data_IF_380736013145
#
_entry.id   IF_380736013145
#
_cell.length_a   1.000
_cell.length_b   1.000
_cell.length_c   1.000
_cell.angle_alpha   90.00
_cell.angle_beta   90.00
_cell.angle_gamma   90.00
#
_symmetry.space_group_name_H-M   'P 1'
#
loop_
_entity.id
_entity.type
_entity.pdbx_description
1 polymer ?
#
# COMPACT_ATOMS: atom_id res chain seq x y z
N UNK A 1 9.91 38.05 11.65
CA UNK A 1 9.19 37.55 10.90
C UNK A 1 9.32 36.97 9.84
N UNK A 2 9.35 35.93 9.04
CA UNK A 2 9.64 35.52 7.83
C UNK A 2 8.80 36.37 6.87
N UNK A 3 9.15 37.19 5.89
CA UNK A 3 8.13 37.72 4.87
C UNK A 3 8.06 36.61 3.49
N UNK A 4 6.82 35.95 3.54
CA UNK A 4 6.96 34.60 2.89
C UNK A 4 6.64 35.13 1.10
N UNK A 5 6.73 36.35 0.82
CA UNK A 5 6.89 36.79 -0.57
C UNK A 5 8.31 36.92 -0.78
N UNK A 6 9.24 37.04 0.46
CA UNK A 6 10.72 36.36 -0.39
C UNK A 6 11.10 34.93 -0.25
N UNK A 7 10.28 34.27 0.43
CA UNK A 7 10.76 32.64 0.34
C UNK A 7 9.95 32.44 -1.03
N UNK A 8 9.13 33.05 -1.49
CA UNK A 8 8.60 32.44 -2.67
C UNK A 8 9.41 32.63 -3.88
N UNK A 9 9.96 33.74 -3.83
CA UNK A 9 10.93 34.09 -4.81
C UNK A 9 12.16 34.38 -5.24
N UNK A 10 12.60 33.77 -3.67
CA UNK A 10 13.86 33.28 -3.68
C UNK A 10 14.30 31.89 -3.86
N UNK A 11 14.75 31.12 -4.89
CA UNK A 11 15.37 30.01 -5.40
C UNK A 11 16.07 29.32 -4.72
N UNK A 12 16.95 30.01 -3.94
CA UNK A 12 17.89 29.35 -3.05
C UNK A 12 17.08 28.71 -1.53
N UNK A 13 16.11 29.01 -1.27
CA UNK A 13 14.94 28.78 -0.84
C UNK A 13 14.75 26.85 -0.50
N UNK A 14 15.12 26.49 -1.75
CA UNK A 14 14.32 25.18 -2.52
C UNK A 14 15.56 24.30 -3.07
N UNK A 15 15.39 23.23 -2.41
CA UNK A 15 16.69 21.96 -3.13
C UNK A 15 15.15 21.50 -4.49
N UNK A 16 16.18 21.86 -5.35
CA UNK A 16 15.95 21.15 -6.76
C UNK A 16 16.33 19.79 -6.89
N UNK A 17 15.04 19.03 -6.58
CA UNK A 17 14.67 17.93 -7.02
C UNK A 17 15.20 17.68 -9.12
N UNK A 18 16.41 17.43 -9.02
CA UNK A 18 16.72 17.41 -10.60
C UNK A 18 16.46 15.78 -10.91
N UNK A 19 17.10 15.83 -12.30
CA UNK A 19 16.72 14.33 -12.73
C UNK A 19 17.97 13.31 -12.23
N UNK A 20 18.95 13.72 -11.39
CA UNK A 20 19.94 12.93 -10.86
C UNK A 20 19.98 12.23 -9.64
N UNK A 21 18.73 13.20 -8.79
CA UNK A 21 18.09 12.28 -7.55
C UNK A 21 17.57 11.12 -8.06
N UNK A 22 17.64 10.25 -7.39
CA UNK A 22 17.44 8.71 -7.61
C UNK A 22 15.61 8.74 -7.25
N UNK A 23 15.11 9.91 -6.27
CA UNK A 23 13.71 9.68 -6.02
C UNK A 23 13.00 11.37 -5.53
N UNK A 24 12.61 11.56 -6.77
CA UNK A 24 11.81 12.78 -7.38
C UNK A 24 10.34 12.35 -6.44
N UNK A 25 9.92 13.55 -6.40
CA UNK A 25 8.18 14.14 -5.75
C UNK A 25 7.02 13.19 -6.61
N UNK A 26 7.57 12.53 -8.20
CA UNK A 26 6.73 11.89 -8.20
C UNK A 26 6.84 10.08 -8.02
N UNK A 27 8.27 9.72 -7.59
CA UNK A 27 8.29 8.67 -7.10
C UNK A 27 7.97 8.35 -5.92
N UNK A 28 8.11 9.64 -5.30
CA UNK A 28 7.70 9.50 -3.58
C UNK A 28 5.96 9.46 -3.21
N UNK A 29 5.53 9.68 -4.53
CA UNK A 29 4.12 10.15 -4.53
C UNK A 29 3.44 8.44 -4.78
N UNK A 30 4.11 7.88 -5.60
CA UNK A 30 4.10 6.41 -6.42
C UNK A 30 4.24 5.31 -4.88
N UNK A 31 5.39 5.00 -4.44
CA UNK A 31 5.58 4.55 -2.92
C UNK A 31 4.55 4.85 -1.97
N UNK A 32 4.23 6.14 -1.79
CA UNK A 32 3.33 6.28 -0.50
C UNK A 32 2.11 5.60 -0.71
N UNK A 33 1.32 5.90 -2.05
CA UNK A 33 0.20 5.58 -2.79
C UNK A 33 -0.01 3.77 -2.73
N UNK A 34 1.52 3.23 -3.12
CA UNK A 34 1.16 1.53 -3.06
C UNK A 34 1.39 1.43 -1.44
N UNK A 35 1.99 1.90 -0.89
CA UNK A 35 2.65 1.42 0.76
C UNK A 35 1.08 1.44 1.43
N UNK A 36 0.50 2.31 1.45
CA UNK A 36 -0.97 3.02 1.87
C UNK A 36 -2.34 1.68 1.23
N UNK A 37 -2.15 1.26 0.14
CA UNK A 37 -2.86 0.19 -0.26
C UNK A 37 -2.70 -1.00 0.44
N UNK A 38 -1.18 -1.33 0.05
CA UNK A 38 -0.62 -2.53 1.13
C UNK A 38 -1.60 -2.45 2.49
N UNK A 39 -1.26 -1.83 3.34
CA UNK A 39 -1.33 -1.21 4.30
C UNK A 39 -2.57 -0.80 5.02
N UNK A 40 -3.77 -1.14 4.03
CA UNK A 40 -5.35 -1.39 4.13
C UNK A 40 -5.67 -2.49 4.60
N UNK A 41 -4.47 -3.65 4.59
CA UNK A 41 -4.70 -5.10 4.97
C UNK A 41 -4.66 -5.19 6.82
N UNK A 42 -5.20 -5.46 7.44
CA UNK A 42 -5.39 -5.22 9.14
C UNK A 42 -5.71 -7.08 9.58
N UNK A 43 -4.86 -7.55 10.21
CA UNK A 43 -5.16 -8.77 10.30
C UNK A 43 -6.24 -8.99 11.60
N UNK A 44 -6.19 -7.84 12.32
CA UNK A 44 -6.84 -7.81 13.74
C UNK A 44 -8.20 -7.56 13.12
N UNK A 45 -8.87 -6.97 11.92
CA UNK A 45 -10.50 -6.84 11.40
C UNK A 45 -10.83 -7.97 10.56
N UNK A 46 -9.58 -8.74 10.07
CA UNK A 46 -9.70 -10.28 8.75
C UNK A 46 -9.55 -11.36 9.69
N UNK A 47 -9.78 -11.45 11.17
CA UNK A 47 -9.69 -12.41 11.83
C UNK A 47 -10.11 -13.88 11.54
N UNK A 48 -11.33 -14.18 10.71
CA UNK A 48 -12.02 -15.31 10.75
C UNK A 48 -12.08 -15.70 9.09
N UNK A 49 -11.99 -17.25 9.33
CA UNK A 49 -11.86 -17.85 7.50
C UNK A 49 -13.33 -17.69 6.92
N UNK A 50 -14.44 -17.86 7.98
CA UNK A 50 -15.98 -18.14 7.29
C UNK A 50 -16.33 -16.59 6.67
N UNK A 51 -15.86 -15.96 6.76
CA UNK A 51 -15.96 -14.34 6.09
C UNK A 51 -14.74 -14.05 4.89
N UNK A 52 -14.00 -14.94 4.32
CA UNK A 52 -13.16 -15.22 3.21
C UNK A 52 -14.06 -14.49 2.10
N UNK A 53 -14.84 -15.36 1.92
CA UNK A 53 -15.89 -15.03 0.87
C UNK A 53 -17.39 -14.26 0.73
N UNK A 54 -17.32 -13.43 2.04
CA UNK A 54 -18.69 -12.68 2.01
C UNK A 54 -18.06 -11.13 2.15
N UNK A 55 -18.49 -10.65 0.67
CA UNK A 55 -17.81 -9.64 0.30
C UNK A 55 -18.60 -8.21 1.62
N UNK A 56 -19.84 -8.61 1.88
CA UNK A 56 -20.33 -8.06 2.91
C UNK A 56 -20.15 -7.81 4.17
N UNK A 57 -19.45 -8.97 4.57
CA UNK A 57 -19.07 -9.19 6.36
C UNK A 57 -17.60 -8.19 6.13
N UNK A 58 -16.29 -8.69 5.16
CA UNK A 58 -15.43 -8.21 4.61
C UNK A 58 -15.75 -6.59 4.95
N UNK A 59 -16.74 -6.14 3.70
CA UNK A 59 -16.74 -4.49 4.18
C UNK A 59 -17.44 -3.74 5.39
N UNK A 60 -17.64 -4.75 6.29
CA UNK A 60 -18.17 -4.38 7.47
C UNK A 60 -17.14 -3.78 8.50
N UNK A 61 -16.51 -4.89 8.70
CA UNK A 61 -15.18 -5.15 8.93
C UNK A 61 -14.21 -4.12 9.39
N UNK A 62 -14.45 -3.06 7.93
CA UNK A 62 -13.75 -1.95 7.62
C UNK A 62 -14.70 -0.85 8.35
N UNK A 63 -16.00 -1.15 7.73
CA UNK A 63 -16.96 0.52 8.30
C UNK A 63 -16.34 1.36 9.20
N UNK A 64 -15.90 2.29 9.46
CA UNK A 64 -15.78 3.81 10.71
C UNK A 64 -14.61 3.03 10.93
N UNK A 65 -13.54 2.44 10.64
CA UNK A 65 -11.97 2.19 10.70
C UNK A 65 -11.57 3.72 10.01
N UNK A 66 -10.64 4.31 11.20
CA UNK A 66 -10.12 5.65 11.14
C UNK A 66 -8.38 4.94 9.77
N UNK A 67 -8.16 4.34 10.10
CA UNK A 67 -7.14 3.75 9.47
C UNK A 67 -7.05 3.50 8.14
N UNK A 68 -8.19 2.44 7.97
CA UNK A 68 -8.14 2.57 6.65
C UNK A 68 -8.81 3.58 5.70
N UNK A 69 -9.63 4.18 6.17
CA UNK A 69 -9.86 5.07 6.24
C UNK A 69 -9.03 6.86 5.55
N UNK A 70 -7.85 7.03 6.34
CA UNK A 70 -6.69 7.44 5.91
C UNK A 70 -5.67 6.93 5.15
N UNK A 71 -5.94 5.69 5.23
CA UNK A 71 -5.07 5.01 3.63
C UNK A 71 -5.35 5.05 2.47
N UNK A 72 -6.81 4.93 2.27
CA UNK A 72 -7.77 5.39 0.94
C UNK A 72 -7.69 6.63 0.81
N UNK A 73 -7.46 7.60 1.47
CA UNK A 73 -6.94 9.00 1.21
C UNK A 73 -5.85 9.64 0.73
N UNK A 74 -4.86 8.52 1.23
CA UNK A 74 -3.55 8.82 1.22
C UNK A 74 -3.19 8.31 -0.26
N UNK A 75 -4.26 6.86 -0.65
CA UNK A 75 -3.92 5.82 -1.70
C UNK A 75 -4.15 7.32 -2.90
N UNK A 76 -5.75 7.73 -3.19
CA UNK A 76 -5.67 8.32 -4.34
C UNK A 76 -5.32 9.86 -4.48
N UNK A 77 -4.70 10.49 -3.14
CA UNK A 77 -4.36 11.83 -3.04
C UNK A 77 -2.32 11.23 -4.19
N UNK A 78 -1.94 10.63 -3.49
CA UNK A 78 -0.60 10.41 -3.94
C UNK A 78 -0.33 9.64 -5.34
N UNK A 79 -1.38 8.60 -5.61
CA UNK A 79 -1.18 8.35 -7.07
C UNK A 79 -1.89 9.00 -8.15
N UNK A 80 -2.93 10.08 -7.79
CA UNK A 80 -3.37 11.32 -9.07
C UNK A 80 -2.41 11.97 -8.99
N UNK A 81 -1.51 12.48 -7.68
CA UNK A 81 -0.25 13.48 -8.03
C UNK A 81 0.74 12.89 -8.89
N UNK A 82 0.99 11.51 -8.74
CA UNK A 82 2.46 10.81 -9.42
C UNK A 82 1.72 10.47 -10.70
N UNK A 83 0.32 10.48 -11.16
CA UNK A 83 -0.21 10.87 -12.56
C UNK A 83 -0.17 11.56 -12.94
N UNK A 84 0.00 13.29 -12.55
CA UNK A 84 -0.47 14.19 -12.91
C UNK A 84 0.61 14.51 -13.24
N UNK A 85 2.02 14.74 -12.34
CA UNK A 85 3.03 14.77 -12.83
C UNK A 85 3.75 13.88 -13.91
N UNK A 86 2.97 12.63 -14.21
CA UNK A 86 3.75 12.16 -15.32
C UNK A 86 3.34 12.53 -16.33
N UNK A 87 1.63 13.30 -16.54
CA UNK A 87 1.09 13.30 -17.79
C UNK A 87 1.98 14.46 -18.30
N UNK A 88 1.48 15.70 -16.79
CA UNK A 88 2.68 17.27 -17.46
C UNK A 88 4.03 16.82 -18.06
N UNK A 89 4.91 15.88 -17.23
CA UNK A 89 6.20 15.70 -17.96
C UNK A 89 6.27 14.89 -19.40
N UNK A 90 5.15 14.39 -20.35
CA UNK A 90 5.08 14.13 -21.28
C UNK A 90 4.52 15.00 -21.89
N UNK A 91 3.84 16.03 -21.51
CA UNK A 91 3.34 17.43 -22.25
C UNK A 91 4.59 18.33 -22.49
N UNK A 92 5.13 18.49 -20.91
CA UNK A 92 6.38 19.21 -21.12
C UNK A 92 7.70 19.01 -22.22
N UNK A 93 7.55 17.76 -22.58
CA UNK A 93 8.46 17.26 -24.42
C UNK A 93 8.32 17.61 -25.03
N UNK A 94 7.34 17.75 -25.06
CA UNK A 94 7.14 18.83 -26.61
C UNK A 94 7.00 20.34 -26.21
N UNK A 95 6.38 21.03 -25.50
CA UNK A 95 6.82 22.21 -24.99
C UNK A 95 6.19 22.39 -23.63
N UNK A 96 6.96 23.05 -22.45
CA UNK A 96 6.67 23.66 -21.18
C UNK A 96 5.29 24.10 -21.04
N UNK A 97 4.81 25.14 -21.97
CA UNK A 97 3.38 25.48 -22.24
C UNK A 97 2.21 24.45 -21.94
N UNK A 98 2.72 23.52 -22.48
CA UNK A 98 1.57 21.88 -22.56
C UNK A 98 1.38 22.17 -22.06
N UNK A 99 1.87 22.01 -20.90
CA UNK A 99 1.32 21.55 -18.96
C UNK A 99 0.56 22.78 -18.50
N UNK A 100 1.05 24.36 -19.34
CA UNK A 100 0.41 25.48 -18.55
C UNK A 100 -0.69 26.09 -19.41
N UNK A 101 -1.26 27.14 -18.39
CA UNK A 101 -2.22 27.68 -18.87
C UNK A 101 -2.20 29.34 -18.77
N UNK A 102 -1.49 30.30 -20.15
CA UNK A 102 -1.48 31.23 -20.07
C UNK A 102 -2.16 31.92 -20.25
N UNK A 103 -2.56 32.96 -19.06
CA UNK A 103 -3.36 34.06 -18.62
C UNK A 103 -3.09 34.95 -19.16
N UNK A 104 -1.96 35.51 -19.15
CA UNK A 104 -1.23 36.87 -19.85
C UNK A 104 -1.23 37.13 -21.23
N UNK A 105 -1.66 37.98 -21.94
CA UNK A 105 -2.20 38.70 -22.74
C UNK A 105 -0.33 38.79 -23.65
N UNK A 106 0.48 39.24 -22.68
CA UNK A 106 1.83 39.38 -23.09
C UNK A 106 2.26 38.17 -23.51
N UNK A 107 2.23 37.20 -22.38
CA UNK A 107 3.24 35.92 -22.51
C UNK A 107 2.26 35.11 -23.76
N UNK A 108 0.54 35.34 -24.23
CA UNK A 108 0.47 34.82 -25.05
C UNK A 108 1.10 35.18 -26.55
N UNK A 109 1.13 36.53 -26.70
CA UNK A 109 1.63 37.49 -27.60
C UNK A 109 3.16 36.71 -28.02
N UNK A 110 4.04 36.72 -26.94
CA UNK A 110 5.21 36.20 -27.47
C UNK A 110 5.50 34.82 -27.74
N UNK A 111 4.53 34.02 -27.50
CA UNK A 111 4.34 32.73 -27.61
C UNK A 111 3.67 32.72 -29.38
N UNK A 112 2.74 33.23 -29.59
CA UNK A 112 1.98 32.98 -30.63
C UNK A 112 3.22 33.96 -32.02
N UNK A 113 4.11 34.50 -31.57
CA UNK A 113 4.72 34.93 -32.70
C UNK A 113 6.63 34.17 -31.96
N UNK A 114 6.57 33.23 -31.42
CA UNK A 114 7.78 32.38 -31.42
C UNK A 114 9.15 33.52 -30.97
N UNK A 115 8.68 34.14 -29.96
CA UNK A 115 9.92 34.76 -28.98
C UNK A 115 9.83 33.88 -28.03
N UNK A 116 11.17 33.49 -27.30
CA UNK A 116 11.75 33.07 -26.15
C UNK A 116 10.84 33.32 -24.68
N UNK A 117 10.44 32.91 -23.90
CA UNK A 117 10.01 33.32 -22.47
C UNK A 117 11.67 33.26 -21.74
N UNK A 118 11.38 34.37 -20.94
CA UNK A 118 11.93 34.11 -19.50
C UNK A 118 11.65 33.00 -18.94
N UNK A 119 12.23 32.61 -17.84
CA UNK A 119 11.99 31.88 -16.41
C UNK A 119 10.72 32.32 -15.05
N UNK A 120 11.33 33.58 -15.09
CA UNK A 120 10.20 34.70 -14.46
C UNK A 120 9.04 34.44 -15.40
N UNK A 121 8.58 34.76 -16.77
CA UNK A 121 7.34 34.81 -17.29
C UNK A 121 6.88 33.06 -17.09
N UNK A 122 7.49 32.24 -17.60
CA UNK A 122 7.33 30.71 -17.52
C UNK A 122 6.29 30.51 -16.03
N UNK A 123 6.98 30.98 -14.99
CA UNK A 123 6.62 31.06 -13.56
C UNK A 123 5.53 31.56 -13.17
N UNK A 124 4.91 32.28 -13.94
CA UNK A 124 3.60 33.65 -14.50
C UNK A 124 2.36 32.68 -15.00
N UNK A 125 2.58 31.67 -15.40
CA UNK A 125 1.83 30.26 -15.96
C UNK A 125 1.28 30.07 -14.82
N UNK A 126 -0.14 29.27 -15.02
CA UNK A 126 -0.52 28.52 -14.17
C UNK A 126 -0.55 26.84 -14.51
N UNK A 127 -0.14 25.96 -13.96
CA UNK A 127 -0.14 24.86 -14.09
C UNK A 127 -1.75 24.53 -14.39
N UNK A 128 -1.24 23.32 -15.71
CA UNK A 128 -3.00 22.88 -15.99
C UNK A 128 -3.23 22.03 -15.17
N UNK A 129 -4.80 21.97 -14.56
CA UNK A 129 -5.46 21.35 -13.61
C UNK A 129 -5.37 19.57 -14.48
N UNK A 130 -5.25 18.49 -13.76
CA UNK A 130 -5.15 17.38 -14.14
C UNK A 130 -6.12 16.69 -15.44
N UNK A 131 -7.09 17.00 -15.31
CA UNK A 131 -8.59 16.37 -15.77
C UNK A 131 -8.29 17.23 -17.68
N UNK A 132 -7.84 18.48 -17.77
CA UNK A 132 -7.22 19.14 -18.58
C UNK A 132 -6.05 18.71 -19.47
N UNK A 133 -5.00 18.33 -18.46
CA UNK A 133 -3.73 17.95 -18.84
C UNK A 133 -3.58 16.51 -19.71
N UNK A 134 -4.55 15.40 -18.97
CA UNK A 134 -5.09 13.86 -19.40
C UNK A 134 -6.06 14.32 -20.61
N UNK A 135 -6.27 14.99 -20.82
CA UNK A 135 -7.10 15.25 -22.32
C UNK A 135 -6.29 15.78 -23.40
N UNK A 136 -5.68 17.28 -22.96
CA UNK A 136 -4.95 17.37 -23.83
C UNK A 136 -3.64 16.38 -24.69
N UNK A 137 -3.15 15.73 -23.64
CA UNK A 137 -2.53 14.39 -24.11
C UNK A 137 -2.66 13.26 -24.90
N UNK A 138 -4.24 12.86 -24.77
CA UNK A 138 -5.13 11.85 -25.44
C UNK A 138 -5.18 12.29 -26.96
N UNK A 139 -5.34 13.94 -26.79
CA UNK A 139 -5.72 14.44 -27.98
C UNK A 139 -4.29 14.61 -29.22
N UNK A 140 -3.23 15.08 -28.22
CA UNK A 140 -2.06 14.84 -29.28
C UNK A 140 -2.09 13.54 -29.46
N UNK A 141 -2.23 12.58 -28.70
CA UNK A 141 -1.43 10.90 -29.15
C UNK A 141 -2.26 10.77 -30.11
N UNK A 142 -3.90 11.14 -30.29
CA UNK A 142 -4.65 10.41 -31.09
C UNK A 142 -4.16 10.92 -32.61
N UNK A 143 -3.87 12.60 -32.42
CA UNK A 143 -3.44 13.34 -33.97
C UNK A 143 -1.76 12.94 -34.13
N UNK A 144 -1.30 11.94 -33.25
CA UNK A 144 -0.07 11.22 -33.76
C UNK A 144 0.90 12.01 -33.69
N UNK A 145 1.26 13.58 -32.50
CA UNK A 145 1.99 14.17 -32.43
C UNK A 145 2.59 13.98 -31.45
N UNK A 146 2.02 13.82 -30.08
CA UNK A 146 2.75 12.63 -29.39
C UNK A 146 3.12 11.52 -29.41
N UNK A 147 3.94 10.47 -29.47
CA UNK A 147 4.24 9.07 -29.80
C UNK A 147 4.71 8.25 -29.11
N UNK A 148 5.54 8.70 -27.93
CA UNK A 148 6.27 8.25 -26.80
C UNK A 148 5.61 7.24 -26.32
N UNK A 149 6.46 5.80 -25.65
CA UNK A 149 5.43 4.51 -25.42
C UNK A 149 4.76 4.91 -23.65
N UNK A 150 5.03 5.53 -23.05
CA UNK A 150 4.64 6.45 -21.89
C UNK A 150 3.22 7.00 -22.27
N UNK A 151 3.32 8.04 -23.14
CA UNK A 151 1.97 8.57 -23.73
C UNK A 151 0.89 7.72 -24.26
N UNK A 152 0.96 6.81 -24.78
CA UNK A 152 -0.07 5.77 -25.42
C UNK A 152 -0.45 4.91 -24.15
N UNK A 153 0.74 4.91 -23.28
CA UNK A 153 0.43 3.85 -22.05
C UNK A 153 -0.44 4.63 -21.48
N UNK A 154 -0.29 5.95 -20.83
CA UNK A 154 -1.29 7.02 -20.21
C UNK A 154 -2.76 7.58 -20.98
N UNK A 155 -2.91 7.24 -21.86
CA UNK A 155 -3.56 7.84 -23.28
C UNK A 155 -4.60 6.72 -23.29
N UNK A 156 -4.05 5.17 -23.04
CA UNK A 156 -4.85 4.18 -23.24
C UNK A 156 -5.53 3.56 -22.50
N UNK A 157 -4.85 4.22 -20.87
CA UNK A 157 -5.69 3.88 -19.13
C UNK A 157 -6.15 5.22 -18.62
N UNK A 158 -6.68 5.72 -19.74
CA UNK A 158 -7.53 7.64 -19.24
C UNK A 158 -8.64 6.90 -18.43
N UNK A 159 -9.32 5.86 -18.68
CA UNK A 159 -10.85 5.84 -17.78
C UNK A 159 -10.37 5.42 -16.18
N UNK A 160 -8.89 5.21 -16.29
CA UNK A 160 -8.51 4.15 -14.77
C UNK A 160 -7.80 6.11 -14.10
N UNK A 161 -7.37 6.77 -14.56
CA UNK A 161 -6.49 7.75 -14.37
C UNK A 161 -7.57 9.30 -14.11
N UNK A 162 -8.90 9.21 -14.67
CA UNK A 162 -10.10 9.81 -14.67
C UNK A 162 -10.86 9.72 -13.51
N UNK A 163 -10.73 7.79 -13.14
CA UNK A 163 -11.31 7.52 -11.44
C UNK A 163 -10.80 7.94 -10.18
N UNK A 164 -9.43 7.88 -10.83
CA UNK A 164 -8.31 8.12 -9.84
C UNK A 164 -8.53 9.55 -9.33
N UNK A 165 -8.37 10.19 -10.12
CA UNK A 165 -8.97 11.79 -10.27
C UNK A 165 -9.67 12.27 -9.61
N UNK A 166 -11.12 11.53 -10.14
CA UNK A 166 -12.59 11.34 -9.31
C UNK A 166 -12.29 10.95 -8.24
N UNK A 167 -11.63 9.98 -7.79
CA UNK A 167 -11.94 9.64 -6.11
C UNK A 167 -11.34 10.21 -5.33
N UNK A 168 -9.84 11.57 -5.86
CA UNK A 168 -9.22 12.10 -5.33
C UNK A 168 -10.37 13.64 -4.59
N UNK A 169 -10.98 13.95 -6.03
CA UNK A 169 -11.65 15.19 -5.74
C UNK A 169 -13.07 15.02 -4.85
N UNK A 170 -13.55 13.60 -5.08
CA UNK A 170 -14.65 13.22 -4.19
C UNK A 170 -14.34 13.32 -2.70
N UNK A 171 -13.08 12.72 -2.31
CA UNK A 171 -12.18 12.65 -1.26
C UNK A 171 -12.23 13.85 -0.27
N UNK A 172 -11.43 14.70 -1.30
CA UNK A 172 -10.84 16.46 -0.88
C UNK A 172 -12.20 17.06 -0.91
N UNK A 173 -13.07 17.26 -1.69
CA UNK A 173 -13.66 18.23 -2.44
C UNK A 173 -15.34 18.14 -1.47
N UNK A 174 -15.41 16.57 -1.19
CA UNK A 174 -16.81 16.41 -0.31
C UNK A 174 -16.45 15.21 0.76
N UNK A 175 -15.60 15.21 1.25
CA UNK A 175 -15.12 14.39 2.39
C UNK A 175 -16.18 13.16 2.71
N UNK A 176 -17.07 12.80 2.05
CA UNK A 176 -18.40 12.27 2.24
C UNK A 176 -18.30 10.67 2.02
N UNK A 177 -16.99 10.05 1.55
CA UNK A 177 -17.37 9.21 0.48
C UNK A 177 -16.12 8.47 0.82
N UNK A 178 -15.68 7.06 0.81
CA UNK A 178 -14.30 6.42 0.57
C UNK A 178 -14.99 5.19 0.00
N UNK A 179 -13.78 4.71 -0.68
CA UNK A 179 -14.31 2.95 -1.48
C UNK A 179 -14.37 2.03 -0.14
N UNK A 180 -15.43 0.70 -0.76
CA UNK A 180 -14.74 -0.26 0.17
C UNK A 180 -13.88 -0.89 0.12
N UNK A 181 -13.63 -1.68 1.39
CA UNK A 181 -12.25 -2.35 1.03
C UNK A 181 -12.24 -3.47 -0.13
N UNK A 182 -13.61 -4.14 -0.79
CA UNK A 182 -13.20 -5.30 -1.41
C UNK A 182 -13.50 -4.65 -3.03
N UNK A 183 -14.28 -3.48 -2.82
CA UNK A 183 -13.77 -2.59 -4.02
C UNK A 183 -12.64 -1.83 -4.23
N UNK A 184 -12.09 -1.32 -3.46
CA UNK A 184 -10.57 -0.89 -3.80
C UNK A 184 -10.01 -1.92 -4.19
N UNK A 185 -9.80 -3.14 -3.95
CA UNK A 185 -9.29 -4.24 -4.21
C UNK A 185 -9.57 -4.72 -5.53
N UNK A 186 -10.25 -4.32 -6.23
CA UNK A 186 -11.08 -4.66 -7.33
C UNK A 186 -10.53 -3.76 -8.35
N UNK A 187 -10.59 -2.43 -8.20
CA UNK A 187 -9.89 -1.55 -8.70
C UNK A 187 -8.35 -1.24 -8.77
N UNK A 188 -7.82 -2.19 -7.59
CA UNK A 188 -6.46 -1.75 -7.77
C UNK A 188 -5.70 -2.72 -8.32
N UNK A 189 -6.57 -3.87 -7.68
CA UNK A 189 -5.82 -5.34 -9.07
C UNK A 189 -6.24 -5.05 -10.47
N UNK A 190 -7.76 -4.95 -10.96
CA UNK A 190 -7.67 -5.10 -12.62
C UNK A 190 -7.52 -3.67 -13.29
N UNK A 191 -7.21 -2.25 -12.70
CA UNK A 191 -7.15 -1.14 -13.43
C UNK A 191 -5.79 -0.12 -12.84
N UNK A 192 -5.57 0.20 -11.25
CA UNK A 192 -4.38 0.92 -11.31
C UNK A 192 -3.38 -0.07 -11.37
N UNK A 193 -2.97 -0.50 -10.75
CA UNK A 193 -1.98 -1.65 -10.80
C UNK A 193 -1.23 -2.59 -12.20
N UNK A 194 -2.59 -2.58 -13.02
CA UNK A 194 -2.38 -2.99 -14.35
C UNK A 194 -1.67 -1.61 -15.18
N UNK A 195 -2.15 -0.33 -15.16
CA UNK A 195 -1.54 0.50 -15.63
C UNK A 195 0.36 1.35 -14.88
N UNK A 196 0.12 0.72 -13.87
CA UNK A 196 1.49 1.03 -13.18
C UNK A 196 2.49 -0.62 -13.55
N UNK A 197 2.16 -1.28 -13.98
CA UNK A 197 2.28 -2.20 -14.44
C UNK A 197 3.20 -2.30 -15.74
N UNK A 198 2.63 -1.79 -16.02
CA UNK A 198 2.86 -1.31 -17.63
C UNK A 198 3.85 -0.05 -17.83
N UNK A 199 3.07 1.44 -17.21
CA UNK A 199 4.28 2.24 -16.98
C UNK A 199 5.71 1.54 -16.78
N UNK A 200 5.64 0.91 -15.67
CA UNK A 200 7.61 0.50 -14.88
C UNK A 200 8.03 -0.60 -15.99
N UNK A 201 7.29 -1.09 -16.73
CA UNK A 201 8.03 -2.18 -17.92
C UNK A 201 8.54 -0.85 -18.90
N UNK A 202 8.36 0.10 -18.66
CA UNK A 202 8.66 1.15 -19.78
C UNK A 202 10.22 1.81 -19.74
N UNK A 203 11.35 2.09 -20.44
CA UNK A 203 12.67 2.33 -19.96
C UNK A 203 12.77 3.46 -19.36
N UNK A 204 12.08 4.84 -19.26
CA UNK A 204 11.92 5.58 -18.96
C UNK A 204 11.46 5.47 -17.50
N UNK A 205 10.70 4.65 -16.93
CA UNK A 205 10.42 3.89 -15.46
C UNK A 205 11.60 3.27 -14.80
N UNK A 206 12.33 3.02 -15.67
CA UNK A 206 13.29 1.72 -15.24
C UNK A 206 13.99 2.02 -13.73
N UNK A 207 14.43 3.84 -13.38
CA UNK A 207 14.57 3.89 -12.30
C UNK A 207 13.69 3.36 -11.16
N UNK A 208 12.46 4.22 -11.66
CA UNK A 208 11.39 3.75 -10.34
C UNK A 208 11.23 2.18 -9.85
N UNK A 209 11.36 1.72 -11.21
CA UNK A 209 11.40 -0.14 -11.24
C UNK A 209 12.55 -0.62 -10.50
N UNK A 210 13.79 -0.54 -10.87
CA UNK A 210 14.89 -0.54 -9.75
C UNK A 210 14.59 -0.75 -8.19
N UNK A 211 14.04 1.00 -8.15
CA UNK A 211 14.23 1.12 -6.58
C UNK A 211 12.92 0.33 -5.89
N UNK A 212 12.06 0.15 -6.81
CA UNK A 212 10.75 -0.70 -6.18
C UNK A 212 11.11 -2.16 -6.17
N UNK A 213 12.18 -2.83 -7.20
CA UNK A 213 12.78 -4.22 -7.24
C UNK A 213 13.51 -4.08 -6.15
N UNK A 214 14.40 -3.25 -5.33
CA UNK A 214 15.12 -3.46 -4.11
C UNK A 214 14.25 -3.79 -3.16
N UNK A 215 12.75 -3.14 -3.36
CA UNK A 215 12.05 -3.29 -2.05
C UNK A 215 10.84 -4.74 -2.50
N UNK A 216 11.17 -5.00 -3.43
CA UNK A 216 10.61 -6.44 -4.37
C UNK A 216 8.47 -6.03 -3.86
N UNK A 217 8.55 -4.78 -4.08
CA UNK A 217 7.17 -4.46 -4.44
C UNK A 217 6.64 -4.82 -5.72
N UNK A 218 7.34 -4.28 -7.19
CA UNK A 218 7.11 -4.79 -8.52
C UNK A 218 6.76 -6.35 -8.06
N UNK A 219 7.58 -7.15 -7.82
CA UNK A 219 7.19 -8.28 -7.61
C UNK A 219 6.07 -8.98 -7.26
N UNK A 220 5.55 -8.05 -6.29
CA UNK A 220 4.37 -8.62 -5.73
C UNK A 220 2.94 -7.83 -6.65
N UNK A 221 2.94 -7.12 -7.40
CA UNK A 221 2.13 -6.31 -7.91
C UNK A 221 1.65 -7.45 -9.16
N UNK A 222 2.57 -8.20 -10.02
CA UNK A 222 1.54 -9.08 -10.88
C UNK A 222 0.63 -9.86 -10.27
N UNK A 223 1.02 -10.82 -9.02
CA UNK A 223 0.31 -11.78 -8.00
C UNK A 223 -0.77 -11.14 -7.76
N UNK A 224 -1.43 -9.85 -7.45
CA UNK A 224 -2.02 -8.92 -6.99
C UNK A 224 -3.10 -8.89 -8.35
N UNK A 225 -2.45 -8.68 -9.08
CA UNK A 225 -3.09 -8.11 -10.65
C UNK A 225 -3.74 -9.60 -11.21
N UNK A 226 -3.07 -10.88 -10.79
CA UNK A 226 -3.66 -12.21 -11.28
C UNK A 226 -4.75 -12.95 -9.80
N UNK A 227 -4.91 -12.40 -9.19
CA UNK A 227 -5.45 -12.81 -7.99
C UNK A 227 -7.24 -12.13 -8.28
N UNK A 228 -6.84 -10.72 -8.54
CA UNK A 228 -7.50 -10.06 -8.77
C UNK A 228 -9.03 -10.63 -9.82
N UNK A 229 -7.57 -10.33 -11.08
CA UNK A 229 -8.61 -11.00 -12.44
C UNK A 229 -9.28 -12.06 -12.38
N UNK A 230 -9.18 -13.00 -11.65
CA UNK A 230 -9.69 -14.35 -11.16
C UNK A 230 -11.42 -13.96 -11.57
N UNK A 231 -12.12 -15.31 -12.26
CA UNK A 231 -13.55 -14.88 -12.07
C UNK A 231 -14.65 -14.87 -10.91
N UNK A 232 -14.28 -15.28 -9.68
CA UNK A 232 -14.40 -15.32 -8.20
C UNK A 232 -13.01 -15.03 -7.61
N UNK A 233 -13.06 -13.73 -7.11
CA UNK A 233 -11.91 -12.67 -6.19
C UNK A 233 -11.53 -13.35 -5.47
N UNK A 234 -10.89 -14.22 -4.76
CA UNK A 234 -10.43 -14.38 -3.66
C UNK A 234 -9.35 -13.14 -2.80
N UNK A 235 -10.27 -12.42 -2.35
CA UNK A 235 -9.71 -11.29 -1.18
C UNK A 235 -8.74 -12.11 -0.30
N UNK A 236 -8.81 -13.36 0.01
CA UNK A 236 -7.84 -13.52 1.24
C UNK A 236 -6.42 -13.51 0.44
N UNK A 237 -6.46 -13.96 -0.81
CA UNK A 237 -5.21 -14.05 -1.68
C UNK A 237 -4.63 -12.49 -1.98
N UNK A 238 -5.45 -11.94 -2.07
CA UNK A 238 -4.72 -10.63 -1.93
C UNK A 238 -4.68 -9.69 -0.79
N UNK A 239 -5.16 -9.84 -0.04
CA UNK A 239 -4.29 -9.69 1.64
C UNK A 239 -3.70 -10.50 1.62
N UNK A 240 -2.70 -11.48 1.38
CA UNK A 240 -2.19 -11.99 1.66
C UNK A 240 -0.46 -11.66 0.96
N UNK A 241 -0.60 -11.13 -0.38
CA UNK A 241 0.47 -10.71 -1.26
C UNK A 241 0.31 -8.73 -0.61
N UNK A 242 -1.04 -8.61 -0.11
CA UNK A 242 -0.78 -7.39 0.68
C UNK A 242 0.38 -7.17 1.93
N UNK A 243 0.05 -8.41 2.66
CA UNK A 243 0.95 -8.35 4.12
C UNK A 243 2.11 -8.80 3.43
N UNK A 244 2.73 -9.35 2.33
CA UNK A 244 4.35 -9.43 1.87
C UNK A 244 5.06 -8.37 1.87
N UNK A 245 3.55 -7.44 0.83
CA UNK A 245 3.98 -6.13 0.31
C UNK A 245 4.36 -5.66 1.31
N UNK A 246 3.99 -5.09 2.66
CA UNK A 246 3.67 -4.21 4.09
C UNK A 246 5.19 -4.87 4.46
N UNK A 247 5.21 -5.74 4.49
CA UNK A 247 6.52 -6.69 5.35
C UNK A 247 7.74 -5.87 4.57
N UNK A 248 8.13 -5.66 3.72
CA UNK A 248 8.44 -5.57 2.76
C UNK A 248 9.06 -3.78 2.76
N UNK A 249 8.54 -3.53 2.65
CA UNK A 249 7.85 -1.78 2.38
C UNK A 249 8.52 -1.40 3.69
N UNK A 250 8.72 -2.02 4.71
CA UNK A 250 8.97 -1.66 6.36
C UNK A 250 10.93 -1.80 6.02
N UNK A 251 11.58 -0.68 5.55
CA UNK A 251 12.52 -0.65 5.68
C UNK A 251 13.34 -1.35 6.83
N UNK A 252 12.95 -1.50 8.06
CA UNK A 252 13.43 -2.34 9.46
C UNK A 252 14.01 -3.73 8.96
N UNK A 253 13.96 -3.75 7.85
CA UNK A 253 15.13 -5.05 6.96
C UNK A 253 16.39 -5.04 7.01
N UNK A 254 16.96 -4.81 8.27
CA UNK A 254 18.41 -4.96 8.95
C UNK A 254 18.66 -6.49 8.72
N UNK A 255 19.67 -6.68 8.14
CA UNK A 255 19.82 -8.07 7.62
C UNK A 255 20.66 -8.65 8.84
N UNK A 256 19.43 -8.41 10.23
CA UNK A 256 20.20 -9.50 11.20
C UNK A 256 19.90 -10.54 11.22
N UNK A 257 21.26 -11.40 11.26
CA UNK A 257 21.19 -12.65 11.31
C UNK A 257 20.84 -13.84 12.11
N UNK A 258 20.47 -13.40 13.31
CA UNK A 258 19.91 -13.69 14.49
C UNK A 258 19.62 -12.81 15.42
N UNK A 259 18.33 -13.56 16.12
CA UNK A 259 17.30 -12.47 17.37
C UNK A 259 17.42 -13.37 18.61
N UNK A 260 18.41 -12.54 19.34
CA UNK A 260 18.43 -12.83 20.67
C UNK A 260 17.30 -13.43 21.75
N UNK A 261 17.00 -14.25 22.49
CA UNK A 261 16.11 -14.61 23.11
C UNK A 261 15.14 -13.59 23.67
N UNK A 262 16.25 -12.69 24.49
CA UNK A 262 15.79 -10.97 25.06
C UNK A 262 14.78 -10.70 24.39
N UNK A 263 15.58 -10.58 22.98
CA UNK A 263 14.81 -9.60 22.03
C UNK A 263 13.63 -10.26 21.29
N UNK A 264 13.17 -11.72 21.31
CA UNK A 264 12.24 -12.37 20.97
C UNK A 264 11.07 -12.11 22.13
N UNK A 265 11.71 -12.25 22.97
CA UNK A 265 10.68 -12.61 24.69
C UNK A 265 10.28 -10.73 24.59
N UNK A 266 10.80 -9.69 24.37
CA UNK A 266 10.43 -8.28 24.29
C UNK A 266 9.36 -7.90 23.01
N UNK A 267 10.06 -8.69 22.31
CA UNK A 267 8.75 -8.80 20.81
C UNK A 267 7.44 -9.23 21.16
N UNK A 268 7.59 -10.34 21.39
CA UNK A 268 6.57 -11.17 22.02
C UNK A 268 5.25 -10.38 23.16
N UNK A 269 6.43 -9.71 24.33
CA UNK A 269 5.30 -8.83 24.95
C UNK A 269 4.87 -7.60 24.26
N UNK A 270 5.71 -7.24 23.29
CA UNK A 270 5.43 -6.32 22.62
C UNK A 270 3.70 -6.50 21.62
N UNK A 271 3.72 -7.48 21.14
CA UNK A 271 2.44 -8.06 20.83
C UNK A 271 1.29 -8.36 21.56
N UNK A 272 1.80 -8.56 22.85
CA UNK A 272 0.70 -9.09 23.60
C UNK A 272 0.01 -7.79 24.06
N UNK A 273 0.51 -6.73 24.21
CA UNK A 273 0.38 -5.42 24.44
C UNK A 273 -0.28 -4.82 22.98
N UNK A 274 -0.41 -4.58 21.78
CA UNK A 274 -0.70 -4.34 20.52
C UNK A 274 -1.73 -4.84 20.41
N UNK A 275 -1.94 -6.07 20.43
CA UNK A 275 -3.42 -6.72 19.72
C UNK A 275 -4.25 -6.35 21.53
N UNK A 276 -3.82 -6.24 22.44
CA UNK A 276 -4.69 -5.85 23.68
C UNK A 276 -5.69 -7.49 24.37
N UNK A 277 -4.98 -8.25 23.97
CA UNK A 277 -5.10 -9.68 24.76
C UNK A 277 -4.57 -10.44 25.71
N UNK A 278 -5.26 -9.94 27.18
CA UNK A 278 -4.65 -10.37 28.25
C UNK A 278 -3.80 -11.84 28.59
N UNK A 279 -4.95 -12.44 27.37
CA UNK A 279 -4.24 -14.17 27.37
C UNK A 279 -4.00 -14.67 26.35
N UNK A 280 -2.77 -13.77 25.93
CA UNK A 280 -1.87 -14.19 24.62
C UNK A 280 -1.02 -14.93 24.86
N UNK A 281 -0.79 -16.10 24.28
CA UNK A 281 0.74 -17.35 24.40
C UNK A 281 1.27 -17.31 22.82
N UNK A 282 2.49 -17.13 22.71
CA UNK A 282 3.23 -18.04 21.92
C UNK A 282 3.94 -19.11 22.22
N UNK A 283 3.78 -19.88 21.56
CA UNK A 283 4.42 -21.61 21.81
C UNK A 283 5.10 -22.12 21.42
N UNK A 284 5.42 -21.48 19.62
CA UNK A 284 6.44 -21.18 18.73
C UNK A 284 7.15 -20.45 17.63
N UNK A 285 8.52 -20.01 17.65
CA UNK A 285 8.72 -19.62 16.40
C UNK A 285 8.99 -20.63 15.51
N UNK A 286 8.71 -20.04 14.54
CA UNK A 286 8.65 -20.72 13.08
C UNK A 286 9.49 -20.09 12.03
N UNK A 287 9.65 -20.72 10.68
CA UNK A 287 10.42 -19.96 9.65
C UNK A 287 9.64 -19.16 8.76
N UNK A 288 9.67 -17.62 9.13
CA UNK A 288 9.09 -16.81 8.47
C UNK A 288 9.03 -16.88 6.98
N UNK A 289 7.58 -17.18 6.29
CA UNK A 289 7.95 -17.14 4.68
C UNK A 289 8.19 -15.67 3.99
N UNK A 290 8.09 -14.66 4.63
CA UNK A 290 8.52 -13.27 4.10
C UNK A 290 9.95 -13.18 4.42
N UNK A 291 11.02 -13.44 5.41
CA UNK A 291 12.27 -12.94 5.42
C UNK A 291 12.98 -13.91 5.86
N UNK A 292 12.75 -15.45 5.66
CA UNK A 292 12.96 -16.86 5.51
C UNK A 292 13.79 -17.18 7.39
N UNK A 293 13.45 -15.74 8.07
CA UNK A 293 13.65 -16.26 9.24
C UNK A 293 13.88 -16.67 10.54
N UNK A 294 13.70 -17.33 11.43
CA UNK A 294 12.99 -18.30 12.38
C UNK A 294 12.47 -17.07 13.35
N UNK A 295 11.69 -16.35 13.33
CA UNK A 295 10.93 -15.29 13.78
C UNK A 295 9.55 -15.11 13.71
N UNK A 296 9.16 -15.76 13.21
CA UNK A 296 7.45 -15.88 13.21
C UNK A 296 6.35 -16.14 14.22
N UNK A 297 6.30 -15.60 15.34
CA UNK A 297 5.51 -15.95 16.47
C UNK A 297 4.31 -16.98 16.25
N UNK A 298 3.46 -17.83 16.23
CA UNK A 298 2.47 -18.19 16.22
C UNK A 298 1.51 -17.76 17.45
N UNK A 299 0.69 -17.51 17.19
CA UNK A 299 -0.12 -16.62 18.75
C UNK A 299 -1.57 -16.91 18.99
N UNK A 300 -1.83 -17.61 19.74
CA UNK A 300 -3.05 -18.18 20.34
C UNK A 300 -3.69 -17.23 21.34
N UNK A 301 -5.29 -17.29 21.35
CA UNK A 301 -6.17 -16.93 22.54
C UNK A 301 -6.40 -17.68 23.58
N UNK A 302 -6.10 -17.80 24.81
CA UNK A 302 -6.40 -18.61 25.62
C UNK A 302 -7.62 -17.40 26.69
N UNK A 303 -8.20 -16.92 25.96
CA UNK A 303 -9.57 -16.42 26.61
C UNK A 303 -10.63 -17.24 26.52
N UNK A 304 -10.95 -18.03 26.37
CA UNK A 304 -12.15 -18.99 26.69
C UNK A 304 -12.10 -20.25 27.36
N UNK A 305 -10.94 -20.14 28.09
CA UNK A 305 -10.33 -21.18 29.20
C UNK A 305 -11.79 -20.95 30.22
N UNK A 306 -12.68 -22.01 30.53
CA UNK A 306 -13.37 -22.14 31.48
C UNK A 306 -12.44 -22.91 32.75
N UNK A 307 -12.76 -22.61 34.01
CA UNK A 307 -11.99 -22.92 35.30
C UNK A 307 -12.73 -24.02 35.54
N UNK A 308 -12.16 -25.03 34.65
CA UNK A 308 -12.65 -26.59 35.63
C UNK A 308 -12.14 -27.04 36.88
N UNK A 309 -13.20 -26.47 38.01
CA UNK A 309 -13.04 -27.19 39.12
C UNK A 309 -13.95 -28.51 39.10
N UNK A 310 -12.54 -28.87 39.61
CA UNK A 310 -12.43 -30.99 39.49
C UNK A 310 -12.70 -30.86 41.39
N UNK A 311 -14.05 -30.57 41.48
CA UNK A 311 -14.52 -31.44 43.29
C UNK A 311 -13.44 -32.70 43.36
N UNK A 312 -12.56 -32.52 43.75
CA UNK A 312 -11.80 -34.05 44.38
C UNK A 312 -12.97 -33.99 45.75
N UNK A 313 -13.76 -34.76 46.19
CA UNK A 313 -14.24 -34.97 47.36
C UNK A 313 -13.84 -35.23 48.63
N UNK A 314 -14.14 -34.92 49.59
CA UNK A 314 -13.53 -34.78 51.06
C UNK A 314 -12.66 -36.31 51.35
N UNK A 315 -10.84 -36.06 51.51
CA UNK A 315 -10.76 -36.44 53.26
C UNK A 315 -9.43 -36.82 52.94
N UNK A 316 -9.01 -35.75 53.70
CA UNK A 316 -7.17 -36.30 54.42
C UNK A 316 -5.95 -34.55 54.07
N UNK A 317 -6.05 -34.42 54.78
CA UNK A 317 -4.60 -33.56 54.56
C UNK A 317 -3.56 -33.75 53.63
N UNK A 318 -3.70 -32.20 52.69
CA UNK A 318 -2.48 -31.85 52.24
C UNK A 318 -2.35 -32.26 50.52
N UNK A 319 -3.51 -31.96 50.11
CA UNK A 319 -3.48 -31.80 48.28
C UNK A 319 -3.06 -30.50 48.29
N UNK A 320 -2.16 -30.48 47.47
CA UNK A 320 -1.66 -29.47 46.42
C UNK A 320 -2.57 -29.14 45.19
N UNK A 321 -3.12 -28.20 44.86
CA UNK A 321 -4.30 -27.99 43.98
C UNK A 321 -3.56 -28.02 42.78
N UNK A 322 -3.18 -28.96 41.91
CA UNK A 322 -2.49 -28.32 40.67
C UNK A 322 -3.16 -28.11 39.72
N UNK A 323 -3.27 -26.80 39.53
CA UNK A 323 -3.92 -26.09 38.19
C UNK A 323 -3.63 -26.79 37.27
N UNK A 324 -3.99 -27.59 36.80
CA UNK A 324 -3.67 -28.37 35.41
C UNK A 324 -4.90 -27.61 34.29
N UNK A 325 -4.73 -26.66 33.78
CA UNK A 325 -5.20 -26.11 32.38
C UNK A 325 -5.39 -27.16 31.36
N UNK A 326 -5.70 -28.13 31.44
CA UNK A 326 -6.40 -29.34 29.90
C UNK A 326 -6.85 -28.17 29.03
N UNK A 327 -5.81 -28.13 28.12
CA UNK A 327 -5.96 -27.12 27.00
C UNK A 327 -6.78 -27.66 25.69
N UNK A 328 -8.30 -28.26 25.51
CA UNK A 328 -9.10 -28.77 24.65
C UNK A 328 -9.29 -28.24 23.66
N UNK A 329 -8.99 -26.67 23.59
CA UNK A 329 -9.46 -25.86 22.07
C UNK A 329 -8.96 -24.34 22.29
N UNK A 330 -7.00 -24.37 21.68
CA UNK A 330 -6.49 -23.91 21.75
C UNK A 330 -7.06 -22.89 19.98
N UNK A 331 -7.54 -21.42 19.66
CA UNK A 331 -7.80 -20.91 18.11
C UNK A 331 -6.89 -20.31 18.45
N UNK A 332 -6.00 -20.66 17.27
CA UNK A 332 -4.76 -20.00 17.20
C UNK A 332 -5.36 -18.61 16.02
N UNK A 333 -4.61 -17.21 16.48
CA UNK A 333 -5.58 -16.02 16.14
C UNK A 333 -4.99 -15.24 14.54
N UNK A 334 -3.25 -15.19 15.27
CA UNK A 334 -2.69 -14.40 14.24
C UNK A 334 -1.05 -15.14 14.30
N UNK A 335 -0.38 -14.77 13.36
CA UNK A 335 1.15 -14.96 13.24
C UNK A 335 1.77 -13.41 12.90
N UNK A 336 3.19 -13.24 13.51
CA UNK A 336 3.72 -11.95 13.18
C UNK A 336 5.17 -11.97 13.27
N UNK A 337 5.52 -11.57 12.50
CA UNK A 337 7.43 -11.56 12.83
C UNK A 337 7.92 -10.77 13.16
N UNK A 338 9.20 -11.10 14.06
CA UNK A 338 9.91 -10.25 14.71
C UNK A 338 10.88 -9.21 13.94
N UNK A 339 11.23 -10.19 12.79
CA UNK A 339 12.17 -9.47 12.05
C UNK A 339 11.63 -8.52 11.16
N UNK A 340 10.96 -8.89 10.01
CA UNK A 340 10.12 -8.01 8.88
C UNK A 340 8.48 -7.55 8.99
N UNK A 341 8.44 -7.84 10.41
CA UNK A 341 6.89 -7.37 11.03
C UNK A 341 5.78 -8.00 9.66
N UNK A 342 5.98 -9.15 8.99
CA UNK A 342 4.61 -9.92 8.54
C UNK A 342 3.65 -10.34 9.71
N UNK A 343 2.72 -10.12 8.68
CA UNK A 343 1.73 -10.14 9.66
C UNK A 343 0.34 -11.13 9.28
N UNK A 344 0.23 -12.51 9.41
CA UNK A 344 -1.52 -13.17 9.06
C UNK A 344 -2.41 -13.27 10.03
N UNK A 345 -3.49 -13.10 9.86
CA UNK A 345 -4.61 -13.41 10.42
C UNK A 345 -5.17 -15.46 9.84
N UNK A 346 -6.67 -15.79 10.51
CA UNK A 346 -7.05 -16.71 9.38
C UNK A 346 -7.84 -16.42 8.70
N UNK A 347 -7.99 -15.37 8.51
CA UNK A 347 -8.95 -14.90 6.89
C UNK A 347 -7.84 -15.50 5.74
N UNK A 348 -6.57 -15.87 5.76
CA UNK A 348 -5.46 -16.43 5.18
C UNK A 348 -5.34 -17.76 5.34
N UNK A 349 -5.99 -18.65 4.52
CA UNK A 349 -5.94 -20.19 5.05
C UNK A 349 -4.36 -20.48 4.63
N UNK A 350 -4.12 -22.03 4.44
CA UNK A 350 -3.00 -22.52 4.47
C UNK A 350 -1.76 -21.87 2.94
N UNK A 351 -1.08 -21.14 3.11
CA UNK A 351 -0.55 -20.39 2.16
C UNK A 351 -0.28 -21.48 0.97
N UNK A 352 0.10 -22.64 1.16
CA UNK A 352 0.15 -23.67 -0.21
C UNK A 352 -1.13 -23.94 -0.96
N UNK A 353 -2.11 -22.99 -0.66
CA UNK A 353 -3.28 -23.45 -1.54
C UNK A 353 -3.31 -21.85 -2.35
N UNK A 354 -2.13 -21.22 -2.21
CA UNK A 354 -2.02 -20.13 -2.82
C UNK A 354 -0.69 -19.88 -4.20
N UNK A 355 0.28 -21.05 -3.88
CA UNK A 355 1.90 -21.12 -4.31
C UNK A 355 1.96 -22.02 -3.58
N UNK A 356 2.99 -23.13 -4.13
CA UNK A 356 3.54 -24.37 -3.92
C UNK A 356 4.38 -24.09 -3.94
N UNK A 357 4.88 -22.69 -3.95
CA UNK A 357 6.34 -22.24 -3.32
C UNK A 357 6.52 -22.59 -1.95
N UNK A 358 5.34 -22.45 -1.08
CA UNK A 358 4.81 -22.04 0.30
C UNK A 358 4.54 -23.29 1.37
N UNK A 359 4.62 -24.57 0.34
CA UNK A 359 3.81 -25.80 0.68
C UNK A 359 4.59 -26.34 1.92
N UNK A 360 6.31 -26.02 2.62
CA UNK A 360 7.09 -25.86 3.79
C UNK A 360 6.52 -25.19 4.82
N UNK A 361 5.61 -23.78 4.56
CA UNK A 361 5.22 -23.47 5.44
C UNK A 361 4.14 -23.53 5.87
N UNK A 362 4.05 -24.85 7.30
CA UNK A 362 2.49 -24.99 7.56
C UNK A 362 2.15 -23.76 9.09
N UNK A 363 1.30 -22.27 8.75
CA UNK A 363 1.45 -21.89 9.60
C UNK A 363 0.58 -21.98 10.26
N UNK A 364 -0.98 -22.40 10.08
CA UNK A 364 -2.18 -23.30 11.03
C UNK A 364 -1.92 -24.34 11.04
N UNK A 365 -2.09 -24.65 12.25
CA UNK A 365 -2.24 -25.99 12.82
C UNK A 365 -3.55 -26.23 13.76
#
# INVERSE_FOLDING_TARGET
MINLETLKKDSSNYYLLDNNYKKDAAYYSLIIGLTEYFDTYHPDKLNNNDDAQNITEINNKYENGSDYTKNVINIFIHLQHFLELQVKKELDSINLLMSSRINDPIILEKVLNNKNLSDEEISKCYSVEMSDAIKRLCDLVKEGVLTTPSSKVLSANRPTIDFVTYMRNKIMHRGKYILKYCELDLVMSQHVLVLFKELLSLPNYSKYNKLLNGQCITALIAPIIQAGAKSSVDYSEIALYKAFAKAKSNDKYEERYYFSTDELAKWTKKIQTDYSHENIGVEQYVKCPCCNKDTLAVIFDYSDIEEVFDEIGDEQEGVTVIHGFYPTDYEQKLVSCANCGFTLSKFITELVHYDNKYASYKIWQ
#
